data_IF_027588090362
#
_entry.id   IF_027588090362
#
_cell.length_a   1.000
_cell.length_b   1.000
_cell.length_c   1.000
_cell.angle_alpha   90.00
_cell.angle_beta   90.00
_cell.angle_gamma   90.00
#
_symmetry.space_group_name_H-M   'P 1'
#
loop_
_entity.id
_entity.type
_entity.pdbx_description
1 polymer ?
#
# COMPACT_ATOMS: atom_id res chain seq x y z
N UNK A 1 34.04 5.00 0.92
CA UNK A 1 33.66 4.20 2.33
C UNK A 1 32.36 4.81 2.43
N UNK A 2 31.19 5.41 2.04
CA UNK A 2 30.16 6.67 2.46
C UNK A 2 29.51 5.35 3.26
N UNK A 3 29.46 6.00 5.15
CA UNK A 3 28.34 5.10 5.71
C UNK A 3 26.80 5.10 5.09
N UNK A 4 26.29 3.95 5.20
CA UNK A 4 25.09 4.21 4.73
C UNK A 4 24.20 4.77 5.86
N UNK A 5 23.58 6.11 5.78
CA UNK A 5 22.87 6.98 6.62
C UNK A 5 21.19 6.07 6.91
N UNK A 6 21.00 5.39 7.81
CA UNK A 6 19.54 4.78 7.56
C UNK A 6 18.95 6.02 8.25
N UNK A 7 16.75 6.01 7.76
CA UNK A 7 15.96 6.82 8.00
C UNK A 7 15.79 6.66 9.75
N UNK A 8 16.71 5.66 10.38
CA UNK A 8 16.01 5.06 12.07
C UNK A 8 17.62 5.81 12.39
N UNK A 9 18.47 6.50 12.12
CA UNK A 9 19.36 7.53 12.80
C UNK A 9 19.00 8.74 13.13
N UNK A 10 17.71 9.60 12.24
CA UNK A 10 17.25 10.50 13.14
C UNK A 10 17.36 10.90 14.71
N UNK A 11 17.27 9.80 15.16
CA UNK A 11 17.59 9.94 16.85
C UNK A 11 19.02 10.69 17.17
N UNK A 12 19.58 10.63 16.58
CA UNK A 12 21.14 11.21 16.49
C UNK A 12 21.16 13.10 15.99
N UNK A 13 20.28 13.46 15.05
CA UNK A 13 19.95 14.73 14.80
C UNK A 13 18.88 14.91 15.79
N UNK A 14 18.77 15.81 16.89
CA UNK A 14 17.63 15.89 17.14
C UNK A 14 16.96 17.28 17.22
N UNK A 15 18.00 18.24 16.63
CA UNK A 15 17.57 19.89 16.57
C UNK A 15 17.15 19.59 14.36
N UNK A 16 17.54 19.13 14.14
CA UNK A 16 17.55 19.18 12.31
C UNK A 16 16.87 17.89 11.85
N UNK A 17 16.12 17.36 12.96
CA UNK A 17 15.08 15.93 12.58
C UNK A 17 14.17 16.10 11.29
N UNK A 18 13.85 17.12 11.15
CA UNK A 18 12.78 17.54 9.40
C UNK A 18 13.88 17.54 8.36
N UNK A 19 14.85 18.51 8.40
CA UNK A 19 15.74 18.35 7.53
C UNK A 19 16.16 17.30 7.31
N UNK A 20 16.75 16.30 7.92
CA UNK A 20 17.34 14.85 7.79
C UNK A 20 16.47 13.95 7.11
N UNK A 21 14.94 14.37 7.35
CA UNK A 21 13.82 13.39 6.74
C UNK A 21 13.25 13.82 5.21
N UNK A 22 14.07 14.82 5.27
CA UNK A 22 13.49 15.64 3.86
C UNK A 22 15.04 15.14 3.04
N UNK A 23 15.93 15.09 3.21
CA UNK A 23 17.45 14.92 2.54
C UNK A 23 17.60 13.80 2.88
N UNK A 24 17.76 12.76 3.21
CA UNK A 24 17.36 11.34 3.14
C UNK A 24 16.84 10.64 2.20
N UNK A 25 17.37 10.17 1.12
CA UNK A 25 16.75 9.67 0.57
C UNK A 25 15.47 8.14 1.14
N UNK A 26 16.25 7.07 1.72
CA UNK A 26 15.77 6.27 2.54
C UNK A 26 14.76 6.65 3.26
N UNK A 27 14.53 8.24 3.79
CA UNK A 27 13.31 8.68 4.04
C UNK A 27 12.00 9.07 3.65
N UNK A 28 11.88 9.11 2.33
CA UNK A 28 11.57 8.99 1.34
C UNK A 28 10.55 7.81 1.05
N UNK A 29 9.18 7.97 1.42
CA UNK A 29 8.80 6.27 0.43
C UNK A 29 8.40 7.09 -0.49
N UNK A 30 9.31 5.88 -1.53
CA UNK A 30 9.36 5.64 -3.06
C UNK A 30 7.32 5.12 -3.34
N UNK A 31 7.20 4.36 -2.51
CA UNK A 31 5.71 3.79 -2.97
C UNK A 31 4.43 4.11 -2.14
N UNK A 32 4.70 5.67 -1.65
CA UNK A 32 3.75 6.28 -0.53
C UNK A 32 3.06 7.50 -1.42
N UNK A 33 2.02 7.32 -1.48
CA UNK A 33 1.24 8.81 -2.07
C UNK A 33 1.26 10.17 -0.78
N UNK A 34 1.46 10.01 0.18
CA UNK A 34 1.87 10.52 1.13
C UNK A 34 2.61 10.39 2.35
N UNK A 35 3.89 11.32 2.64
CA UNK A 35 5.22 11.31 3.21
C UNK A 35 4.92 11.39 4.02
N UNK A 36 4.02 10.65 5.08
CA UNK A 36 3.76 10.28 6.75
C UNK A 36 4.52 11.03 7.72
N UNK A 37 6.21 10.24 6.89
CA UNK A 37 7.15 10.53 7.80
C UNK A 37 7.30 12.67 7.85
N UNK A 38 7.40 12.79 6.57
CA UNK A 38 7.57 14.65 6.93
C UNK A 38 6.55 15.18 7.27
N UNK A 39 5.41 14.95 6.74
CA UNK A 39 4.07 15.60 7.67
C UNK A 39 4.27 15.27 9.37
N UNK A 40 4.30 14.63 9.95
CA UNK A 40 4.42 13.94 11.75
C UNK A 40 5.50 14.75 11.92
N UNK A 41 7.29 14.73 11.22
CA UNK A 41 8.29 15.22 12.13
C UNK A 41 8.42 16.58 11.70
N UNK A 42 8.33 17.04 9.85
CA UNK A 42 8.28 18.67 9.92
C UNK A 42 7.07 19.36 9.99
N UNK A 43 5.70 19.11 10.20
CA UNK A 43 4.19 19.71 10.35
C UNK A 43 4.21 19.81 12.07
N UNK A 44 4.63 18.33 12.48
CA UNK A 44 3.47 18.43 13.87
C UNK A 44 4.26 18.55 14.81
N UNK A 45 5.65 18.04 14.43
CA UNK A 45 6.92 17.93 14.97
C UNK A 45 7.44 17.08 16.65
N UNK A 46 8.20 16.74 16.97
CA UNK A 46 8.21 16.13 17.92
C UNK A 46 7.69 15.56 19.34
N UNK A 47 7.40 16.77 20.05
CA UNK A 47 6.43 17.44 20.70
C UNK A 47 5.14 16.58 21.01
N UNK A 48 4.37 16.43 19.80
CA UNK A 48 3.02 16.55 19.39
C UNK A 48 3.19 15.16 18.35
N UNK A 49 4.09 14.46 18.72
CA UNK A 49 3.98 12.79 17.59
C UNK A 49 3.15 11.57 18.56
N UNK A 50 2.91 12.15 19.88
CA UNK A 50 1.45 10.72 19.83
C UNK A 50 0.11 11.43 19.12
N UNK A 51 -0.05 12.82 19.30
CA UNK A 51 -1.07 13.34 18.41
C UNK A 51 -1.12 12.99 17.16
N UNK A 52 0.10 13.06 16.39
CA UNK A 52 -0.27 12.94 15.13
C UNK A 52 -0.28 11.70 14.52
N UNK A 53 0.03 10.26 15.38
CA UNK A 53 0.29 8.96 15.54
C UNK A 53 -1.77 8.42 15.78
N UNK A 54 -2.23 9.10 17.10
CA UNK A 54 -3.41 9.41 16.62
C UNK A 54 -4.28 9.25 15.68
N UNK A 55 -4.36 10.96 15.40
CA UNK A 55 -4.99 11.15 13.94
C UNK A 55 -4.93 10.27 13.01
N UNK A 56 -3.36 9.78 12.43
CA UNK A 56 -3.15 8.48 11.34
C UNK A 56 -4.02 7.23 11.77
N UNK A 57 -3.59 6.84 13.34
CA UNK A 57 -4.43 5.34 13.86
C UNK A 57 -6.40 5.99 13.28
N UNK A 58 -6.88 7.05 14.02
CA UNK A 58 -8.37 6.92 13.74
C UNK A 58 -8.50 7.77 12.44
N UNK A 59 -7.80 8.44 11.55
CA UNK A 59 -7.98 7.90 9.65
C UNK A 59 -8.16 6.91 9.19
N UNK A 60 -6.98 5.67 9.23
CA UNK A 60 -7.03 4.32 9.11
C UNK A 60 -7.96 3.84 9.68
N UNK A 61 -8.88 4.34 10.82
CA UNK A 61 -9.85 3.26 11.10
C UNK A 61 -11.19 4.03 10.53
N UNK A 62 -11.32 5.03 10.26
CA UNK A 62 -12.30 5.55 9.20
C UNK A 62 -12.45 5.21 8.02
N UNK A 63 -11.13 4.90 7.39
CA UNK A 63 -11.08 4.32 5.71
C UNK A 63 -11.41 2.55 6.27
N UNK A 64 -10.82 2.50 7.42
CA UNK A 64 -11.37 0.50 7.22
C UNK A 64 -13.25 0.59 7.10
N UNK A 65 -13.63 1.20 7.98
CA UNK A 65 -15.17 1.20 8.39
C UNK A 65 -15.83 1.49 6.52
N UNK A 66 -15.29 3.38 5.85
CA UNK A 66 -15.70 3.05 4.31
C UNK A 66 -15.27 1.67 4.08
N UNK A 67 -14.03 1.58 3.83
CA UNK A 67 -13.92 0.08 2.87
C UNK A 67 -14.84 -1.40 3.52
N UNK A 68 -15.84 -0.98 4.59
CA UNK A 68 -16.01 -2.55 5.04
C UNK A 68 -17.33 -2.22 4.43
N UNK A 69 -17.95 -0.90 4.20
CA UNK A 69 -19.68 -0.51 4.09
C UNK A 69 -19.55 -0.57 2.97
N UNK A 70 -18.76 -0.10 2.23
CA UNK A 70 -18.50 -0.29 0.61
C UNK A 70 -18.73 -1.37 -0.01
N UNK A 71 -17.61 -2.88 0.77
CA UNK A 71 -17.74 -3.82 0.32
C UNK A 71 -19.31 -4.67 0.11
N UNK A 72 -19.66 -4.22 1.69
CA UNK A 72 -21.08 -4.76 1.75
C UNK A 72 -21.88 -4.22 1.35
N UNK A 73 -22.20 -3.19 0.94
CA UNK A 73 -23.15 -2.52 -0.14
C UNK A 73 -23.00 -2.73 -1.47
N UNK A 74 -22.18 -2.66 -2.27
CA UNK A 74 -21.44 -2.63 -3.53
C UNK A 74 -20.59 -3.68 -3.99
N UNK A 75 -19.74 -4.42 -3.38
CA UNK A 75 -18.96 -5.47 -3.51
C UNK A 75 -19.21 -6.94 -3.84
N UNK A 76 -20.31 -7.06 -2.25
CA UNK A 76 -20.99 -8.20 -1.85
C UNK A 76 -22.21 -8.43 -2.58
N UNK A 77 -23.05 -7.55 -3.47
CA UNK A 77 -23.88 -8.05 -4.03
C UNK A 77 -23.53 -8.44 -5.39
N UNK A 78 -22.68 -7.43 -5.69
CA UNK A 78 -22.01 -7.74 -7.68
C UNK A 78 -21.26 -9.00 -7.43
N UNK A 79 -20.50 -9.48 -6.20
CA UNK A 79 -20.26 -11.01 -6.05
C UNK A 79 -21.30 -12.01 -6.39
N UNK A 80 -22.64 -12.02 -5.78
CA UNK A 80 -23.27 -12.73 -5.74
C UNK A 80 -23.87 -13.12 -6.88
N UNK A 81 -24.20 -11.76 -7.70
CA UNK A 81 -24.55 -12.04 -9.19
C UNK A 81 -23.63 -13.13 -10.28
N UNK A 82 -22.17 -12.52 -9.96
CA UNK A 82 -21.36 -13.00 -10.62
C UNK A 82 -21.04 -14.58 -10.19
N UNK A 83 -21.62 -15.14 -8.73
CA UNK A 83 -21.59 -16.46 -8.26
C UNK A 83 -22.44 -17.17 -8.58
N UNK A 84 -23.80 -16.27 -8.77
CA UNK A 84 -25.28 -17.40 -9.45
C UNK A 84 -24.80 -17.77 -11.35
N UNK A 85 -24.41 -16.77 -11.83
CA UNK A 85 -23.65 -16.73 -13.28
C UNK A 85 -22.55 -17.93 -13.55
N UNK A 86 -21.80 -17.95 -12.78
CA UNK A 86 -20.64 -19.13 -12.93
C UNK A 86 -21.19 -20.36 -11.82
N UNK A 87 -22.25 -20.31 -11.47
CA UNK A 87 -23.07 -21.42 -10.60
C UNK A 87 -22.02 -22.06 -9.65
N UNK A 88 -21.07 -20.78 -8.63
CA UNK A 88 -20.24 -21.25 -7.77
C UNK A 88 -21.39 -21.58 -6.23
N UNK A 89 -20.06 -22.25 -5.82
CA UNK A 89 -20.73 -22.40 -4.64
C UNK A 89 -20.47 -21.43 -3.27
N UNK A 90 -21.20 -21.01 -2.22
CA UNK A 90 -21.00 -20.35 -1.40
C UNK A 90 -19.87 -20.26 -0.86
N UNK A 91 -19.43 -21.20 -0.32
CA UNK A 91 -17.79 -21.85 -0.21
C UNK A 91 -16.68 -21.49 -0.62
N UNK A 92 -17.07 -21.48 -2.13
CA UNK A 92 -15.88 -21.35 -3.31
C UNK A 92 -15.83 -19.79 -3.52
N UNK A 93 -16.72 -19.05 -3.67
CA UNK A 93 -17.23 -17.73 -3.61
C UNK A 93 -16.17 -17.03 -2.17
N UNK A 94 -16.51 -17.42 -1.20
CA UNK A 94 -15.88 -17.17 -0.21
C UNK A 94 -14.26 -17.05 -0.14
N UNK A 95 -14.06 -18.61 -0.35
CA UNK A 95 -12.32 -18.92 -0.65
C UNK A 95 -11.61 -17.70 -1.61
N UNK A 96 -11.96 -18.16 -3.11
CA UNK A 96 -12.14 -16.72 -4.28
C UNK A 96 -11.51 -15.03 -3.46
N UNK A 97 -12.90 -15.00 -2.75
CA UNK A 97 -12.69 -13.29 -2.12
C UNK A 97 -11.84 -13.06 -1.03
N UNK A 98 -11.35 -13.96 -0.22
CA UNK A 98 -10.04 -14.59 0.54
C UNK A 98 -8.93 -14.22 -0.06
N UNK A 99 -8.66 -14.95 -1.85
CA UNK A 99 -7.56 -15.07 -2.09
C UNK A 99 -7.15 -13.59 -2.43
N UNK A 100 -8.72 -12.91 -3.42
CA UNK A 100 -8.86 -11.68 -4.16
C UNK A 100 -8.21 -10.56 -3.22
N UNK A 101 -8.83 -10.46 -1.98
CA UNK A 101 -8.79 -9.62 -0.61
C UNK A 101 -6.97 -9.56 -0.26
N UNK A 102 -6.26 -10.66 -0.24
CA UNK A 102 -4.82 -10.64 0.12
C UNK A 102 -3.90 -10.51 -1.26
N UNK A 103 -4.56 -10.59 -2.18
CA UNK A 103 -3.75 -10.20 -3.83
C UNK A 103 -4.18 -8.81 -4.30
N UNK A 104 -4.91 -8.38 -4.13
CA UNK A 104 -5.38 -6.83 -3.82
C UNK A 104 -4.12 -5.73 -3.71
N UNK A 105 -3.69 -5.79 -2.20
CA UNK A 105 -2.72 -4.61 -2.18
C UNK A 105 -1.41 -5.00 -2.69
N UNK A 106 -1.06 -6.53 -3.26
CA UNK A 106 0.45 -6.79 -4.02
C UNK A 106 0.25 -5.94 -5.12
N UNK A 107 -1.18 -6.17 -6.28
CA UNK A 107 -1.27 -5.40 -7.52
C UNK A 107 -1.49 -3.92 -7.14
N UNK A 108 -1.31 -3.15 -5.90
CA UNK A 108 -1.92 -1.75 -6.23
C UNK A 108 -0.64 -1.87 -5.91
N UNK A 109 0.64 -2.37 -4.84
CA UNK A 109 1.62 -1.67 -4.78
C UNK A 109 2.44 -2.36 -6.01
N UNK A 110 2.43 -3.32 -7.12
CA UNK A 110 3.04 -3.09 -7.88
C UNK A 110 2.47 -1.88 -8.86
N UNK A 111 1.44 -1.50 -9.13
CA UNK A 111 0.62 -0.44 -9.96
C UNK A 111 1.62 0.76 -9.22
N UNK A 112 1.35 1.20 -8.15
CA UNK A 112 1.86 2.45 -7.37
C UNK A 112 3.28 2.29 -8.12
N UNK A 113 4.88 1.54 -8.08
CA UNK A 113 5.73 1.44 -7.97
C UNK A 113 5.88 1.39 -9.47
N UNK A 114 5.16 1.18 -10.37
CA UNK A 114 4.97 1.06 -11.82
C UNK A 114 4.31 2.42 -12.39
N UNK A 115 3.50 3.54 -11.65
CA UNK A 115 3.28 5.03 -11.72
C UNK A 115 4.40 5.55 -11.52
N UNK A 116 5.10 5.50 -10.42
CA UNK A 116 6.28 6.49 -10.02
C UNK A 116 7.58 6.24 -11.09
N UNK A 117 7.54 5.06 -11.65
CA UNK A 117 8.77 4.80 -12.41
C UNK A 117 8.50 6.20 -13.74
N UNK A 118 9.90 6.73 -13.43
CA UNK A 118 9.84 7.96 -14.89
C UNK A 118 10.04 7.39 -15.72
N UNK A 119 8.91 7.14 -17.03
CA UNK A 119 9.61 7.30 -18.44
C UNK A 119 10.08 6.23 -19.22
N UNK A 120 10.09 5.07 -18.60
CA UNK A 120 11.03 3.73 -19.07
C UNK A 120 10.39 2.52 -19.14
N UNK A 121 10.29 2.12 -17.40
CA UNK A 121 10.04 1.19 -16.68
C UNK A 121 8.63 0.43 -16.81
N UNK A 122 7.73 1.29 -16.61
CA UNK A 122 5.94 0.62 -16.92
C UNK A 122 6.07 -0.19 -17.94
N UNK A 123 6.70 -0.30 -18.86
CA UNK A 123 6.19 -1.71 -19.41
C UNK A 123 6.74 -2.71 -18.87
N UNK A 124 8.20 -2.80 -17.94
CA UNK A 124 8.79 -3.30 -17.60
C UNK A 124 8.01 -4.42 -16.23
N UNK A 125 7.53 -3.60 -15.80
CA UNK A 125 6.94 -3.90 -14.11
C UNK A 125 5.60 -4.59 -14.84
N UNK A 126 4.66 -3.53 -15.52
CA UNK A 126 3.16 -4.26 -16.79
C UNK A 126 3.97 -6.02 -16.66
N UNK A 127 5.00 -5.92 -18.00
CA UNK A 127 6.00 -7.32 -18.33
C UNK A 127 6.01 -8.49 -16.88
N UNK A 128 5.93 -8.01 -15.84
CA UNK A 128 6.35 -8.60 -14.98
C UNK A 128 4.85 -9.25 -14.11
N UNK A 129 3.98 -8.25 -13.92
CA UNK A 129 3.20 -9.08 -13.47
C UNK A 129 2.37 -9.89 -14.11
N UNK A 130 1.88 -9.33 -15.66
CA UNK A 130 1.97 -10.63 -16.55
C UNK A 130 2.09 -11.85 -16.58
N UNK A 131 3.71 -11.58 -16.57
CA UNK A 131 4.67 -12.83 -16.79
C UNK A 131 4.44 -13.18 -15.61
N UNK A 132 4.04 -13.46 -14.11
CA UNK A 132 3.46 -13.51 -13.00
C UNK A 132 2.30 -14.58 -12.96
N UNK A 133 1.47 -13.90 -13.45
CA UNK A 133 0.37 -13.92 -13.61
C UNK A 133 0.18 -15.32 -14.76
N UNK A 134 0.45 -15.03 -15.63
CA UNK A 134 0.78 -16.47 -16.87
C UNK A 134 1.81 -17.73 -16.66
N UNK A 135 2.89 -17.21 -15.61
CA UNK A 135 3.54 -18.17 -15.18
C UNK A 135 2.92 -19.13 -13.71
N UNK A 136 2.43 -18.56 -13.37
CA UNK A 136 1.28 -19.29 -12.05
C UNK A 136 -0.06 -19.88 -12.89
N UNK A 137 -0.53 -19.56 -13.98
CA UNK A 137 -1.53 -20.06 -14.55
C UNK A 137 -0.99 -21.24 -16.17
N UNK A 138 0.45 -21.22 -16.09
CA UNK A 138 0.75 -21.98 -17.10
C UNK A 138 1.51 -23.28 -16.62
N UNK A 139 2.11 -23.10 -15.17
CA UNK A 139 3.65 -23.92 -14.67
C UNK A 139 2.56 -24.15 -13.16
N UNK A 140 1.56 -23.79 -12.69
CA UNK A 140 1.31 -24.49 -11.46
C UNK A 140 -0.58 -25.59 -11.35
N UNK A 141 -0.91 -24.80 -12.72
CA UNK A 141 -2.17 -25.15 -13.26
C UNK A 141 -2.02 -26.85 -14.16
#
# INVERSE_FOLDING_TARGET
MTADIECRDYRNFPNDTCVFMRTTSDCKLEEGFINYLTFLFCTIGDKLLPLGLTILAAWLFVLFIGLGVTADSYFCPALRVIARVLKLSENIAGVTFLAFGNGAPDIFSAIAAVSSAKGGDVGLAFGALFGAGVFVTTVVS
#
